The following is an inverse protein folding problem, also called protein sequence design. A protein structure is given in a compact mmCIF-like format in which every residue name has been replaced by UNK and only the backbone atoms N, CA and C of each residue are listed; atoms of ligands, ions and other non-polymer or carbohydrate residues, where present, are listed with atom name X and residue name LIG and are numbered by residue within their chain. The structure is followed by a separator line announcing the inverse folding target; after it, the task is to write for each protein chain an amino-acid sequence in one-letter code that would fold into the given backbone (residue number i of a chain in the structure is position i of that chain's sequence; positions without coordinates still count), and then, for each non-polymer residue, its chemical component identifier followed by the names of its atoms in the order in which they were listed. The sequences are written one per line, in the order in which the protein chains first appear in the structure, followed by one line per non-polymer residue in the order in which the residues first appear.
data_IF_693963139682
#
_entry.id   IF_693963139682
#
_cell.length_a   1.000
_cell.length_b   1.000
_cell.length_c   1.000
_cell.angle_alpha   90.00
_cell.angle_beta   90.00
_cell.angle_gamma   90.00
#
_symmetry.space_group_name_H-M   'P 1'
#
loop_
_entity.id
_entity.type
_entity.pdbx_description
1 polymer ?
#
# COMPACT_ATOMS: atom_id res chain seq x y z
N UNK A 1 45.35 22.90 2.87
CA UNK A 1 44.42 23.89 2.77
C UNK A 1 42.79 23.20 2.10
N UNK A 2 43.19 22.28 0.70
CA UNK A 2 41.65 22.54 0.26
C UNK A 2 40.60 21.26 0.85
N UNK A 3 41.07 20.26 1.81
CA UNK A 3 40.83 18.90 2.45
C UNK A 3 40.03 19.57 3.02
N UNK A 4 40.15 20.77 3.63
CA UNK A 4 39.30 21.15 4.39
C UNK A 4 38.10 21.99 4.71
N UNK A 5 38.09 22.94 3.86
CA UNK A 5 37.22 23.23 3.03
C UNK A 5 36.16 22.71 1.85
N UNK A 6 36.70 21.56 1.77
CA UNK A 6 35.95 20.29 0.90
C UNK A 6 34.69 19.72 2.15
N UNK A 7 35.90 19.45 3.20
CA UNK A 7 34.99 19.00 4.16
C UNK A 7 33.67 19.87 5.13
N UNK A 8 34.06 20.97 5.04
CA UNK A 8 32.73 22.23 5.74
C UNK A 8 32.24 22.04 4.70
N UNK A 9 32.18 22.08 3.62
CA UNK A 9 31.27 21.91 2.12
C UNK A 9 30.39 20.55 1.88
N UNK A 10 30.89 19.64 2.69
CA UNK A 10 29.91 18.34 3.21
C UNK A 10 29.07 18.33 3.88
N UNK A 11 29.73 19.02 5.14
CA UNK A 11 28.87 19.15 6.30
C UNK A 11 27.97 19.89 5.83
N UNK A 12 27.58 20.84 5.19
CA UNK A 12 26.54 22.28 4.85
C UNK A 12 25.92 21.39 4.07
N UNK A 13 26.40 20.46 3.18
CA UNK A 13 25.29 19.79 2.06
C UNK A 13 24.34 18.56 2.90
N UNK A 14 25.18 17.83 3.53
CA UNK A 14 24.26 16.88 4.80
C UNK A 14 23.48 17.61 5.66
N UNK A 15 23.47 18.64 5.84
CA UNK A 15 22.62 19.27 7.17
C UNK A 15 21.42 19.97 6.00
N UNK A 16 21.70 20.42 5.33
CA UNK A 16 20.44 20.84 3.56
C UNK A 16 19.84 19.65 3.66
N UNK A 17 20.45 18.16 3.39
CA UNK A 17 19.89 17.35 2.77
C UNK A 17 18.89 16.79 4.35
N UNK A 18 19.09 17.14 5.22
CA UNK A 18 18.61 16.43 6.59
C UNK A 18 17.70 16.95 6.88
N UNK A 19 17.79 18.77 6.67
CA UNK A 19 16.42 19.79 6.96
C UNK A 19 15.29 19.43 5.74
N UNK A 20 15.51 19.26 4.55
CA UNK A 20 15.04 18.65 3.74
C UNK A 20 13.82 17.66 4.41
N UNK A 21 14.77 16.44 4.14
CA UNK A 21 14.48 15.05 5.10
C UNK A 21 13.25 15.47 6.33
N UNK A 22 13.33 16.48 6.96
CA UNK A 22 12.69 16.47 8.34
C UNK A 22 11.61 16.68 7.35
N UNK A 23 11.58 18.41 6.88
CA UNK A 23 9.92 19.00 6.22
C UNK A 23 9.47 17.95 5.57
N UNK A 24 10.37 17.09 4.95
CA UNK A 24 9.12 15.93 3.84
C UNK A 24 8.81 14.81 5.05
N UNK A 25 9.28 14.38 6.35
CA UNK A 25 8.76 13.28 7.12
C UNK A 25 7.40 14.00 7.77
N UNK A 26 7.96 15.80 8.01
CA UNK A 26 6.64 16.18 8.69
C UNK A 26 5.20 16.40 8.07
N UNK A 27 5.63 17.00 6.75
CA UNK A 27 4.63 17.26 6.04
C UNK A 27 3.87 15.41 5.29
N UNK A 28 4.57 14.68 5.46
CA UNK A 28 4.06 13.14 5.30
C UNK A 28 3.29 12.44 6.42
N UNK A 29 3.17 13.10 7.66
CA UNK A 29 2.93 12.87 8.40
C UNK A 29 1.60 13.38 8.58
N UNK A 30 1.56 14.83 8.46
CA UNK A 30 0.25 15.41 8.39
C UNK A 30 -0.57 15.02 6.77
N UNK A 31 -0.24 14.55 5.94
CA UNK A 31 -0.78 13.91 4.84
C UNK A 31 -1.27 12.46 5.11
N UNK A 32 -0.53 12.02 6.04
CA UNK A 32 -0.96 10.10 6.10
C UNK A 32 -2.22 10.76 7.31
N UNK A 33 -2.17 11.41 8.57
CA UNK A 33 -3.34 11.85 9.36
C UNK A 33 -4.21 12.16 8.67
N UNK A 34 -4.60 13.14 7.73
CA UNK A 34 -5.08 12.94 6.85
C UNK A 34 -5.75 12.30 5.92
N UNK A 35 -5.29 10.99 6.02
CA UNK A 35 -5.69 9.67 4.84
C UNK A 35 -5.23 9.79 3.10
N UNK A 36 -4.60 10.96 3.33
CA UNK A 36 -4.07 11.41 1.67
C UNK A 36 -2.90 9.97 1.02
N UNK A 37 -2.18 9.73 1.71
CA UNK A 37 -1.08 9.08 1.49
C UNK A 37 -1.65 7.56 1.93
N UNK A 38 -2.21 7.07 0.38
CA UNK A 38 -2.56 5.85 0.11
C UNK A 38 -1.44 5.01 -0.62
N UNK A 39 -1.39 3.94 -0.22
CA UNK A 39 0.16 2.74 -0.56
C UNK A 39 0.06 2.37 -2.20
N UNK A 40 0.61 1.81 -2.90
CA UNK A 40 0.45 1.81 -4.08
C UNK A 40 -1.03 0.68 -4.49
N UNK A 41 -2.37 1.71 -5.82
CA UNK A 41 -3.21 1.16 -5.50
C UNK A 41 -2.91 -0.48 -6.07
N UNK A 42 -4.03 -1.36 -5.87
CA UNK A 42 -4.23 -2.18 -6.14
C UNK A 42 -4.33 -2.11 -7.67
N UNK A 43 -3.61 -3.65 -8.17
CA UNK A 43 -4.11 -3.50 -9.72
C UNK A 43 -5.39 -3.78 -10.63
N UNK A 44 -6.09 -4.88 -9.71
CA UNK A 44 -7.42 -4.85 -10.43
C UNK A 44 -8.41 -3.59 -9.60
N UNK A 45 -9.51 -3.51 -10.65
CA UNK A 45 -10.27 -2.32 -9.96
C UNK A 45 -11.06 -3.11 -9.08
N UNK A 46 -12.48 -1.66 -8.35
CA UNK A 46 -12.98 -2.95 -7.12
C UNK A 46 -13.81 -3.95 -8.34
N UNK A 47 -14.61 -3.19 -9.20
CA UNK A 47 -15.09 -4.11 -10.00
C UNK A 47 -14.90 -5.81 -9.58
N UNK A 48 -13.76 -6.05 -10.42
CA UNK A 48 -12.83 -6.76 -10.37
C UNK A 48 -12.23 -7.47 -9.60
N UNK A 49 -11.98 -6.94 -8.12
CA UNK A 49 -12.03 -7.67 -6.79
C UNK A 49 -13.32 -8.40 -6.89
N UNK A 50 -14.32 -8.08 -6.85
CA UNK A 50 -15.44 -8.00 -6.24
C UNK A 50 -15.50 -9.55 -6.95
N UNK A 51 -15.25 -9.59 -8.66
CA UNK A 51 -15.45 -10.94 -9.50
C UNK A 51 -14.81 -12.03 -9.49
N UNK A 52 -13.59 -11.48 -9.13
CA UNK A 52 -12.25 -12.91 -8.53
C UNK A 52 -12.82 -13.38 -7.21
N UNK A 53 -13.14 -12.63 -6.47
CA UNK A 53 -14.03 -13.26 -4.89
C UNK A 53 -15.39 -14.26 -5.30
N UNK A 54 -15.83 -13.77 -6.08
CA UNK A 54 -17.27 -14.74 -6.47
C UNK A 54 -17.03 -16.09 -7.32
N UNK A 55 -16.00 -15.56 -8.18
CA UNK A 55 -15.56 -17.03 -8.53
C UNK A 55 -14.76 -17.69 -8.33
N UNK A 56 -13.74 -17.34 -7.20
CA UNK A 56 -13.40 -18.20 -6.18
C UNK A 56 -13.99 -18.81 -5.04
N UNK A 57 -15.12 -18.36 -5.02
CA UNK A 57 -16.54 -18.79 -3.97
C UNK A 57 -16.88 -19.75 -4.39
N UNK A 58 -16.83 -19.95 -6.20
CA UNK A 58 -17.55 -21.13 -6.61
C UNK A 58 -16.89 -22.24 -6.52
N UNK A 59 -15.18 -22.52 -6.21
CA UNK A 59 -14.56 -23.78 -6.11
C UNK A 59 -14.09 -24.01 -7.27
N UNK A 60 -14.86 -23.59 -8.56
CA UNK A 60 -14.58 -24.46 -9.76
C UNK A 60 -13.23 -23.81 -10.37
N UNK A 61 -12.23 -22.78 -9.87
CA UNK A 61 -11.31 -22.19 -10.41
C UNK A 61 -9.97 -22.30 -9.33
N UNK A 62 -8.82 -22.73 -10.09
CA UNK A 62 -7.89 -22.73 -9.17
C UNK A 62 -7.02 -21.18 -9.11
N UNK A 63 -6.46 -21.24 -8.24
CA UNK A 63 -5.32 -19.84 -8.45
C UNK A 63 -4.77 -19.50 -9.56
N UNK A 64 -4.17 -20.20 -10.24
CA UNK A 64 -3.90 -20.31 -11.45
C UNK A 64 -4.65 -19.94 -12.45
N UNK A 65 -5.68 -20.84 -12.59
CA UNK A 65 -6.50 -20.16 -13.51
C UNK A 65 -7.49 -18.39 -13.49
N UNK A 66 -7.65 -18.34 -12.02
CA UNK A 66 -7.74 -16.85 -11.95
C UNK A 66 -6.74 -15.76 -12.47
N UNK A 67 -5.03 -16.55 -12.16
CA UNK A 67 -4.48 -15.20 -11.80
C UNK A 67 -3.89 -14.92 -13.79
N UNK A 68 -4.62 -16.33 -14.59
CA UNK A 68 -4.72 -16.24 -15.97
C UNK A 68 -5.99 -15.07 -16.51
N UNK A 69 -6.94 -15.42 -16.02
CA UNK A 69 -8.37 -15.02 -16.51
C UNK A 69 -8.55 -13.49 -16.01
N UNK A 70 -7.65 -13.32 -15.26
CA UNK A 70 -7.43 -11.36 -14.41
C UNK A 70 -5.93 -10.75 -15.34
N UNK A 71 -5.43 -11.57 -15.97
CA UNK A 71 -3.93 -11.38 -16.62
C UNK A 71 -3.11 -10.35 -15.59
N UNK A 72 -2.90 -11.23 -13.75
CA UNK A 72 -2.18 -11.23 -12.83
C UNK A 72 -1.45 -12.25 -12.34
N UNK A 73 -0.40 -12.10 -11.71
CA UNK A 73 0.27 -12.78 -10.95
C UNK A 73 -0.49 -13.55 -10.17
N UNK A 74 -0.30 -14.54 -9.45
CA UNK A 74 -0.40 -15.47 -8.30
C UNK A 74 -0.73 -14.83 -6.77
N UNK A 75 0.31 -13.93 -6.68
CA UNK A 75 0.63 -12.92 -5.27
C UNK A 75 -0.53 -12.49 -5.35
N UNK A 76 -1.19 -10.89 -6.49
CA UNK A 76 -1.79 -10.38 -7.11
C UNK A 76 -3.38 -10.86 -6.32
N UNK A 77 -3.52 -12.23 -7.02
CA UNK A 77 -4.54 -13.01 -6.75
C UNK A 77 -5.04 -12.92 -4.86
N UNK A 78 -3.73 -13.83 -4.42
CA UNK A 78 -3.89 -13.90 -3.02
C UNK A 78 -4.01 -12.78 -2.05
N UNK A 79 -3.37 -11.68 -2.94
CA UNK A 79 -3.28 -10.38 -1.76
C UNK A 79 -4.73 -9.79 -1.89
N UNK A 80 -5.55 -9.83 -3.08
CA UNK A 80 -7.00 -9.50 -3.30
C UNK A 80 -7.83 -10.36 -2.47
N UNK A 81 -7.89 -11.54 -2.42
CA UNK A 81 -8.61 -12.41 -1.52
C UNK A 81 -8.62 -12.13 0.11
N UNK A 82 -6.96 -11.94 0.26
CA UNK A 82 -6.72 -11.75 1.92
C UNK A 82 -7.30 -10.46 2.46
N UNK A 83 -7.16 -9.40 1.54
CA UNK A 83 -7.76 -8.17 1.31
C UNK A 83 -9.20 -8.10 1.56
N UNK A 84 -10.08 -9.05 1.14
CA UNK A 84 -11.59 -9.32 1.56
C UNK A 84 -11.75 -9.91 2.89
N UNK A 85 -11.02 -10.93 2.94
CA UNK A 85 -11.12 -11.36 3.88
C UNK A 85 -11.04 -10.62 5.39
N UNK A 86 -10.04 -9.69 5.03
CA UNK A 86 -9.94 -8.51 6.38
C UNK A 86 -11.15 -7.55 6.66
N UNK A 87 -11.61 -6.90 4.96
CA UNK A 87 -12.58 -6.05 4.79
C UNK A 87 -13.70 -6.60 5.73
N UNK A 88 -14.08 -8.44 5.27
CA UNK A 88 -15.03 -8.95 5.94
C UNK A 88 -15.09 -8.78 7.92
N UNK A 89 -13.80 -9.33 7.56
CA UNK A 89 -14.20 -9.71 9.14
C UNK A 89 -13.95 -7.85 10.61
N UNK A 90 -13.28 -6.88 9.77
CA UNK A 90 -13.47 -5.40 10.10
C UNK A 90 -14.92 -4.92 10.31
N UNK A 91 -15.91 -5.44 8.93
CA UNK A 91 -17.23 -5.13 8.87
C UNK A 91 -18.25 -6.15 9.80
N UNK A 92 -17.94 -7.28 10.21
CA UNK A 92 -18.55 -8.24 11.30
C UNK A 92 -18.06 -7.30 12.53
N UNK A 93 -16.59 -6.87 13.21
CA UNK A 93 -16.43 -6.40 14.48
C UNK A 93 -17.16 -4.52 14.72
N UNK A 94 -17.38 -4.56 13.47
CA UNK A 94 -18.42 -3.14 13.37
C UNK A 94 -19.78 -3.15 13.77
N UNK A 95 -20.39 -4.76 13.29
CA UNK A 95 -21.45 -4.64 13.17
C UNK A 95 -22.50 -5.06 14.92
N UNK A 96 -21.48 -5.91 15.78
CA UNK A 96 -21.59 -6.62 16.60
C UNK A 96 -21.01 -5.27 17.84
N UNK A 97 -20.55 -4.60 17.42
CA UNK A 97 -20.37 -2.99 18.82
C UNK A 97 -21.69 -1.42 18.62
N UNK A 98 -22.53 -1.90 17.83
CA UNK A 98 -23.55 -1.21 17.45
C UNK A 98 -24.52 -1.29 18.19
N UNK A 99 -25.12 -0.21 19.11
CA UNK A 99 -25.86 -0.44 20.52
C UNK A 99 -27.51 -0.91 19.65
#
# INVERSE_FOLDING_TARGET
MGKMFFNILATFAEFEADLIRLRTREEMAVARAKGKLRGKQPKLSIKQQKELCRMHSCGTYSISDLAELFSVSRPTVYRTLARQLGAKSAHRLRRAEAP
#
